data_IF_571172168570
#
_entry.id   IF_571172168570
#
_cell.length_a   1.000
_cell.length_b   1.000
_cell.length_c   1.000
_cell.angle_alpha   90.00
_cell.angle_beta   90.00
_cell.angle_gamma   90.00
#
_symmetry.space_group_name_H-M   'P 1'
#
loop_
_entity.id
_entity.type
_entity.pdbx_description
1 polymer ?
#
# COMPACT_ATOMS: atom_id res chain seq x y z
N UNK A 1 -1.45 11.41 -28.77
CA UNK A 1 -2.66 11.35 -29.09
C UNK A 1 -3.18 10.36 -30.28
N UNK A 2 -3.43 9.10 -30.14
CA UNK A 2 -4.07 8.30 -30.69
C UNK A 2 -5.06 8.19 -31.02
N UNK A 3 -5.22 9.45 -31.99
CA UNK A 3 -7.02 9.61 -31.89
C UNK A 3 -8.08 8.70 -32.78
N UNK A 4 -7.16 7.78 -33.35
CA UNK A 4 -7.67 7.36 -34.27
C UNK A 4 -7.46 5.60 -34.58
N UNK A 5 -6.58 5.06 -33.59
CA UNK A 5 -6.30 3.25 -33.22
C UNK A 5 -7.41 2.89 -33.02
N UNK A 6 -8.38 2.04 -34.14
CA UNK A 6 -9.34 1.45 -33.38
C UNK A 6 -8.76 -0.30 -33.11
N UNK A 7 -9.43 -0.11 -31.96
CA UNK A 7 -8.90 -2.34 -31.33
C UNK A 7 -8.92 -3.08 -32.40
N UNK A 8 -10.02 -3.12 -33.17
CA UNK A 8 -9.73 -3.80 -34.36
C UNK A 8 -8.61 -3.78 -35.25
N UNK A 9 -8.18 -2.80 -35.28
CA UNK A 9 -6.60 -3.09 -35.99
C UNK A 9 -5.35 -3.35 -35.32
N UNK A 10 -5.90 -3.02 -34.01
CA UNK A 10 -4.58 -3.48 -32.88
C UNK A 10 -4.37 -5.25 -32.99
N UNK A 11 -5.64 -5.66 -32.34
CA UNK A 11 -6.32 -7.31 -33.13
C UNK A 11 -5.81 -8.18 -34.49
N UNK A 12 -5.70 -7.28 -35.17
CA UNK A 12 -5.45 -7.61 -36.90
C UNK A 12 -3.72 -7.29 -36.40
N UNK A 13 -3.49 -6.27 -36.28
CA UNK A 13 -1.80 -6.37 -36.38
C UNK A 13 -1.32 -7.55 -35.60
N UNK A 14 -1.99 -7.73 -34.06
CA UNK A 14 -1.46 -8.99 -33.42
C UNK A 14 -1.41 -10.17 -33.94
N UNK A 15 -2.58 -10.52 -34.84
CA UNK A 15 -2.61 -11.69 -35.42
C UNK A 15 -2.17 -11.73 -37.35
N UNK A 16 -1.29 -10.95 -37.63
CA UNK A 16 -0.73 -10.74 -38.48
C UNK A 16 0.66 -10.68 -38.71
N UNK A 17 1.27 -10.78 -37.26
CA UNK A 17 2.52 -10.36 -36.64
C UNK A 17 2.87 -12.01 -36.44
N UNK A 18 2.17 -12.49 -35.60
CA UNK A 18 1.71 -13.89 -35.21
C UNK A 18 2.09 -14.91 -35.99
N UNK A 19 1.10 -14.55 -37.22
CA UNK A 19 0.89 -15.35 -38.25
C UNK A 19 2.52 -14.98 -39.43
N UNK A 20 2.86 -14.13 -39.24
CA UNK A 20 4.31 -13.87 -39.84
C UNK A 20 5.59 -14.21 -39.33
N UNK A 21 5.18 -14.86 -37.90
CA UNK A 21 6.46 -14.81 -37.28
C UNK A 21 7.55 -13.84 -36.98
N UNK A 22 6.93 -12.79 -36.66
CA UNK A 22 7.38 -11.45 -36.18
C UNK A 22 6.65 -10.99 -35.01
N UNK A 23 6.46 -11.44 -34.15
CA UNK A 23 5.93 -11.36 -32.57
C UNK A 23 7.34 -11.16 -32.06
N UNK A 24 8.15 -11.89 -32.40
CA UNK A 24 9.43 -12.29 -31.14
C UNK A 24 10.53 -10.95 -30.84
N UNK A 25 10.21 -10.42 -29.32
CA UNK A 25 11.16 -9.21 -29.00
C UNK A 25 9.66 -8.21 -28.75
N UNK A 26 8.52 -7.96 -29.59
CA UNK A 26 7.52 -7.18 -29.30
C UNK A 26 6.88 -7.25 -28.26
N UNK A 27 6.60 -6.06 -27.67
CA UNK A 27 5.83 -5.92 -26.38
C UNK A 27 4.26 -5.14 -26.99
N UNK A 28 3.10 -5.58 -26.73
CA UNK A 28 1.63 -4.74 -26.34
C UNK A 28 2.04 -4.25 -24.79
N UNK A 29 2.03 -2.67 -24.54
CA UNK A 29 1.02 -2.43 -22.81
C UNK A 29 -0.41 -1.76 -23.54
N UNK A 30 -1.32 -2.13 -23.20
CA UNK A 30 -2.96 -2.25 -23.11
C UNK A 30 -3.06 -1.59 -21.50
N UNK A 31 -3.39 -0.59 -21.60
CA UNK A 31 -3.99 0.67 -20.58
C UNK A 31 -5.59 1.49 -20.82
N UNK A 32 -6.01 0.60 -20.47
CA UNK A 32 -6.67 -0.14 -19.50
C UNK A 32 -7.33 -1.27 -20.29
N UNK A 33 -7.23 -2.37 -20.11
CA UNK A 33 -8.04 -3.67 -20.51
C UNK A 33 -9.63 -3.38 -21.31
N UNK A 34 -10.22 -3.03 -20.49
CA UNK A 34 -11.63 -2.29 -20.83
C UNK A 34 -11.67 -1.47 -21.98
N UNK A 35 -10.57 -1.10 -22.32
CA UNK A 35 -10.62 -0.46 -23.64
C UNK A 35 -10.39 -1.31 -25.22
N UNK A 36 -10.07 -2.06 -24.40
CA UNK A 36 -9.90 -3.21 -25.63
C UNK A 36 -10.29 -3.93 -25.97
N UNK A 37 -11.46 -5.03 -24.75
CA UNK A 37 -12.24 -5.67 -24.82
C UNK A 37 -13.46 -5.53 -23.46
N UNK A 38 -14.46 -5.90 -23.66
CA UNK A 38 -15.78 -6.07 -23.18
C UNK A 38 -15.31 -7.01 -22.27
N UNK A 39 -14.92 -6.97 -21.11
CA UNK A 39 -14.81 -8.14 -19.53
C UNK A 39 -15.94 -8.58 -19.05
N UNK A 40 -17.33 -8.11 -19.39
CA UNK A 40 -18.33 -8.69 -19.48
C UNK A 40 -19.30 -9.38 -20.07
N UNK A 41 -18.74 -9.17 -21.31
CA UNK A 41 -19.18 -9.85 -22.63
C UNK A 41 -17.74 -11.54 -22.36
N UNK A 42 -18.76 -12.33 -22.46
CA UNK A 42 -17.63 -13.56 -22.32
C UNK A 42 -17.23 -13.67 -23.92
N UNK A 43 -17.85 -13.72 -25.23
CA UNK A 43 -17.61 -13.97 -26.33
C UNK A 43 -16.15 -12.91 -26.65
N UNK A 44 -16.78 -11.80 -26.30
CA UNK A 44 -15.93 -10.31 -26.91
C UNK A 44 -14.46 -10.99 -25.78
N UNK A 45 -14.69 -10.92 -24.50
CA UNK A 45 -13.44 -11.66 -23.75
C UNK A 45 -12.48 -12.86 -24.47
N UNK A 46 -13.13 -13.98 -24.89
CA UNK A 46 -12.79 -15.15 -25.45
C UNK A 46 -12.29 -15.04 -26.66
N UNK A 47 -12.58 -14.04 -27.66
CA UNK A 47 -12.06 -13.75 -28.79
C UNK A 47 -10.70 -12.96 -28.65
N UNK A 48 -10.88 -11.91 -27.70
CA UNK A 48 -9.29 -11.11 -27.20
C UNK A 48 -8.23 -12.05 -27.01
N UNK A 49 -8.80 -13.03 -25.93
CA UNK A 49 -8.34 -13.99 -25.29
C UNK A 49 -7.12 -15.06 -26.64
N UNK A 50 -8.08 -15.69 -27.00
CA UNK A 50 -7.40 -16.44 -28.28
C UNK A 50 -6.33 -15.59 -28.99
N UNK A 51 -6.35 -13.77 -29.85
CA UNK A 51 -5.46 -13.09 -30.08
C UNK A 51 -4.49 -13.14 -29.42
N UNK A 52 -4.17 -12.61 -28.05
CA UNK A 52 -3.30 -12.51 -27.24
C UNK A 52 -2.17 -14.16 -27.02
N UNK A 53 -3.15 -15.19 -27.09
CA UNK A 53 -2.89 -16.79 -27.17
C UNK A 53 -1.79 -16.70 -28.31
N UNK A 54 -2.21 -16.46 -28.77
CA UNK A 54 -1.49 -16.48 -30.81
C UNK A 54 -0.17 -15.64 -30.88
N UNK A 55 -0.39 -14.23 -29.78
CA UNK A 55 0.44 -13.46 -30.80
C UNK A 55 1.95 -14.03 -29.69
N UNK A 56 1.19 -14.62 -28.33
CA UNK A 56 2.13 -14.73 -26.91
C UNK A 56 3.07 -16.08 -27.68
N UNK A 57 2.34 -17.03 -27.96
CA UNK A 57 2.88 -18.39 -28.78
C UNK A 57 4.09 -18.02 -29.74
N UNK A 58 3.62 -17.11 -30.42
CA UNK A 58 4.68 -16.92 -31.41
C UNK A 58 5.84 -15.89 -30.92
N UNK A 59 5.93 -15.60 -29.15
CA UNK A 59 7.29 -14.73 -28.98
C UNK A 59 6.92 -13.87 -28.72
N UNK A 60 5.89 -13.01 -28.76
CA UNK A 60 5.59 -11.47 -28.64
C UNK A 60 5.46 -11.70 -27.25
N UNK A 61 5.05 -10.26 -26.78
CA UNK A 61 4.73 -10.13 -24.82
C UNK A 61 3.33 -9.15 -24.95
N UNK A 62 2.69 -9.81 -24.08
CA UNK A 62 1.42 -8.68 -23.77
C UNK A 62 1.18 -8.10 -22.32
N UNK A 63 1.19 -6.98 -21.79
CA UNK A 63 1.49 -6.50 -20.48
C UNK A 63 -0.27 -5.17 -20.58
N UNK A 64 -1.03 -6.28 -19.38
CA UNK A 64 -2.28 -5.49 -19.44
C UNK A 64 -2.58 -4.79 -18.36
N UNK A 65 -2.88 -3.42 -18.32
CA UNK A 65 -3.41 -2.96 -16.97
C UNK A 65 -5.23 -2.98 -16.83
N UNK A 66 -5.31 -3.95 -15.74
CA UNK A 66 -6.65 -3.61 -15.55
C UNK A 66 -7.10 -2.79 -14.16
N UNK A 67 -8.41 -2.46 -13.80
CA UNK A 67 -9.05 -2.09 -12.67
C UNK A 67 -9.19 -3.27 -11.31
N UNK A 68 -8.96 -2.72 -10.15
CA UNK A 68 -9.88 -3.79 -9.65
C UNK A 68 -11.30 -3.44 -8.88
N UNK A 69 -11.92 -4.14 -8.44
CA UNK A 69 -13.39 -3.57 -8.02
C UNK A 69 -13.30 -2.83 -7.20
N UNK A 70 -14.01 -1.97 -6.88
CA UNK A 70 -14.23 -1.20 -5.82
C UNK A 70 -14.09 -1.14 -4.05
N UNK A 71 -14.84 -2.43 -4.14
CA UNK A 71 -14.69 -3.41 -2.91
C UNK A 71 -14.25 -4.35 -2.98
N UNK A 72 -12.90 -4.23 -2.26
CA UNK A 72 -11.99 -5.34 -1.78
C UNK A 72 -12.79 -6.51 -1.34
N UNK A 73 -12.14 -7.93 -1.49
CA UNK A 73 -13.18 -9.08 0.07
C UNK A 73 -12.73 -8.51 1.33
N UNK A 74 -13.11 -9.82 1.64
CA UNK A 74 -13.28 -9.67 3.28
C UNK A 74 -12.21 -9.47 3.86
N UNK A 75 -11.17 -9.69 3.30
CA UNK A 75 -9.43 -9.82 3.73
C UNK A 75 -8.99 -8.41 3.34
N UNK A 76 -9.72 -7.15 3.23
CA UNK A 76 -9.76 -5.60 2.41
C UNK A 76 -8.23 -6.17 1.13
N UNK A 77 -8.22 -7.10 0.74
CA UNK A 77 -7.27 -7.12 -0.89
C UNK A 77 -8.19 -6.52 -2.05
N UNK A 78 -7.61 -6.15 -2.94
CA UNK A 78 -8.44 -5.95 -4.38
C UNK A 78 -8.92 -7.12 -4.58
N UNK A 79 -10.15 -6.95 -5.95
CA UNK A 79 -10.46 -7.90 -6.56
C UNK A 79 -10.48 -7.38 -7.88
N UNK A 80 -9.79 -8.43 -8.98
CA UNK A 80 -9.58 -7.89 -9.97
C UNK A 80 -11.01 -7.91 -10.64
N UNK A 81 -11.56 -6.98 -11.58
CA UNK A 81 -12.66 -6.76 -12.57
C UNK A 81 -12.61 -7.48 -13.54
N UNK A 82 -13.58 -7.90 -13.66
CA UNK A 82 -14.01 -9.00 -14.54
C UNK A 82 -13.78 -10.41 -14.29
N UNK A 83 -14.36 -11.11 -15.91
CA UNK A 83 -14.63 -13.01 -15.67
C UNK A 83 -13.32 -13.54 -15.26
N UNK A 84 -13.99 -14.64 -14.11
CA UNK A 84 -12.63 -15.81 -13.84
C UNK A 84 -11.61 -16.25 -15.13
N UNK A 85 -12.20 -15.71 -16.36
CA UNK A 85 -11.55 -16.47 -17.53
C UNK A 85 -10.80 -15.78 -18.22
N UNK A 86 -10.33 -14.49 -17.54
CA UNK A 86 -9.32 -14.11 -17.64
C UNK A 86 -8.20 -13.96 -17.49
N UNK A 87 -8.04 -14.53 -15.65
CA UNK A 87 -7.39 -14.86 -14.95
C UNK A 87 -6.52 -15.95 -14.97
N UNK A 88 -7.42 -17.04 -15.93
CA UNK A 88 -7.71 -18.31 -16.16
C UNK A 88 -6.27 -18.49 -17.48
N UNK A 89 -6.55 -17.37 -18.26
CA UNK A 89 -5.84 -17.12 -19.72
C UNK A 89 -4.22 -16.63 -19.28
N UNK A 90 -3.88 -15.32 -18.45
CA UNK A 90 -3.16 -15.38 -18.45
C UNK A 90 -1.82 -16.03 -17.60
N UNK A 91 -0.34 -15.79 -17.87
CA UNK A 91 0.57 -16.42 -17.81
C UNK A 91 0.98 -16.37 -16.14
N UNK A 92 0.95 -15.05 -15.84
CA UNK A 92 1.18 -14.08 -14.87
C UNK A 92 0.54 -12.77 -14.36
N UNK A 93 -0.11 -12.60 -13.07
CA UNK A 93 -0.60 -12.10 -12.41
C UNK A 93 -0.49 -11.28 -11.31
N UNK A 94 -0.64 -10.12 -11.31
CA UNK A 94 -0.44 -9.09 -9.87
C UNK A 94 -1.74 -8.49 -9.44
N UNK A 95 -2.09 -8.44 -8.20
CA UNK A 95 -2.53 -6.97 -7.61
C UNK A 95 -1.96 -6.16 -7.26
N UNK A 96 -1.90 -5.17 -7.65
CA UNK A 96 -0.97 -3.77 -6.79
C UNK A 96 -1.89 -3.41 -6.27
N UNK A 97 -1.62 -3.09 -4.36
CA UNK A 97 -2.12 -2.36 -3.40
C UNK A 97 -0.84 -1.41 -2.86
N UNK A 98 -1.91 -0.47 -2.86
CA UNK A 98 -1.23 0.52 -1.93
C UNK A 98 -1.35 0.51 -0.43
N UNK A 99 -0.46 0.53 -0.02
CA UNK A 99 0.37 -0.11 1.52
C UNK A 99 0.01 1.08 1.74
N UNK A 100 0.19 2.44 1.75
CA UNK A 100 0.01 3.85 2.15
C UNK A 100 1.53 4.90 2.11
N UNK A 101 1.15 5.45 2.91
CA UNK A 101 2.23 7.12 2.64
C UNK A 101 2.72 7.30 3.82
N UNK A 102 4.48 7.22 3.86
CA UNK A 102 5.24 7.29 5.47
C UNK A 102 5.80 8.74 5.05
N UNK A 103 5.64 9.90 6.09
CA UNK A 103 6.54 10.76 5.86
C UNK A 103 7.87 10.23 6.57
N UNK A 104 8.73 10.92 5.51
CA UNK A 104 10.31 11.25 5.47
C UNK A 104 10.79 12.41 5.31
N UNK A 105 12.50 12.56 5.42
CA UNK A 105 12.72 14.11 5.54
C UNK A 105 12.68 14.72 4.14
N UNK A 106 12.54 14.02 3.28
CA UNK A 106 12.15 14.21 1.92
C UNK A 106 10.59 14.46 0.83
N UNK A 107 9.83 14.54 1.79
CA UNK A 107 8.57 14.31 1.53
C UNK A 107 7.78 13.42 1.69
N UNK A 108 6.65 12.64 1.07
CA UNK A 108 6.09 11.43 1.35
C UNK A 108 6.62 10.46 0.30
N UNK A 109 6.86 9.22 1.14
CA UNK A 109 7.39 8.70 0.56
C UNK A 109 6.39 6.90 0.67
N UNK A 110 5.56 6.62 -0.90
CA UNK A 110 4.32 5.84 -1.22
C UNK A 110 5.13 4.14 -1.35
N UNK A 111 4.63 3.07 -0.43
CA UNK A 111 4.79 2.37 -0.70
C UNK A 111 3.41 1.58 -1.17
N UNK A 112 3.96 0.44 -2.02
CA UNK A 112 2.93 -0.61 -2.68
C UNK A 112 3.86 -2.15 -2.57
N UNK A 113 2.49 -2.84 -2.96
CA UNK A 113 2.49 -4.04 -2.58
C UNK A 113 1.89 -4.66 -4.23
N UNK A 114 3.15 -5.57 -4.56
CA UNK A 114 2.42 -6.17 -6.15
C UNK A 114 2.09 -7.86 -5.26
N UNK A 115 1.03 -7.99 -5.21
CA UNK A 115 0.60 -9.60 -4.36
C UNK A 115 0.53 -10.59 -6.01
N UNK A 116 1.11 -11.64 -6.26
CA UNK A 116 0.78 -12.54 -6.97
C UNK A 116 -0.65 -13.34 -7.34
N UNK A 117 -1.14 -13.42 -7.70
CA UNK A 117 -2.58 -14.23 -8.17
C UNK A 117 -2.51 -15.52 -9.14
N UNK A 118 -1.77 -15.51 -9.89
CA UNK A 118 -1.41 -16.14 -11.28
C UNK A 118 -0.01 -16.41 -11.30
N UNK A 119 0.27 -17.90 -11.24
CA UNK A 119 1.78 -17.88 -12.01
C UNK A 119 2.00 -18.82 -12.90
N UNK A 120 2.21 -19.35 -13.72
CA UNK A 120 2.62 -20.45 -14.52
C UNK A 120 4.36 -20.38 -14.76
N UNK A 121 4.83 -19.95 -13.65
CA UNK A 121 7.00 -19.64 -13.88
C UNK A 121 7.09 -19.61 -12.53
N UNK A 122 7.95 -19.80 -12.32
CA UNK A 122 8.92 -19.21 -11.17
C UNK A 122 8.98 -17.85 -10.83
N UNK A 123 8.12 -17.07 -10.15
CA UNK A 123 7.16 -15.91 -9.83
C UNK A 123 7.54 -15.70 -8.39
N UNK A 124 7.69 -14.28 -7.96
CA UNK A 124 7.99 -14.15 -6.25
C UNK A 124 6.21 -14.06 -6.42
N UNK A 125 6.21 -14.56 -4.85
CA UNK A 125 4.44 -14.57 -4.74
C UNK A 125 4.56 -12.81 -4.21
N UNK A 126 4.95 -12.12 -3.84
CA UNK A 126 5.12 -10.82 -3.60
C UNK A 126 6.15 -9.64 -3.62
N UNK A 127 5.79 -9.00 -4.18
CA UNK A 127 6.69 -7.85 -4.66
C UNK A 127 6.77 -6.43 -4.23
N UNK A 128 7.34 -5.93 -3.43
CA UNK A 128 6.79 -4.56 -2.93
C UNK A 128 8.23 -3.35 -3.85
N UNK A 129 7.97 -1.71 -3.87
CA UNK A 129 7.90 -1.09 -4.35
C UNK A 129 7.49 -0.01 -3.44
N UNK A 130 8.63 0.96 -3.80
CA UNK A 130 8.28 2.67 -2.99
C UNK A 130 8.86 3.51 -3.53
N UNK A 131 8.22 4.89 -4.03
CA UNK A 131 8.26 5.54 -4.32
C UNK A 131 8.07 7.12 -4.36
N UNK A 132 9.04 8.55 -4.04
CA UNK A 132 9.10 9.18 -3.57
C UNK A 132 7.64 10.18 -3.96
N UNK A 133 6.70 10.75 -3.18
CA UNK A 133 5.36 11.62 -3.87
C UNK A 133 5.73 12.86 -3.72
N UNK A 134 5.96 13.68 -4.29
CA UNK A 134 5.88 15.60 -4.33
C UNK A 134 5.66 15.90 -5.94
N UNK A 135 5.75 17.48 -5.72
CA UNK A 135 6.52 17.74 -6.73
C UNK A 135 7.48 17.98 -7.83
N UNK A 136 7.89 16.70 -7.99
CA UNK A 136 9.01 16.02 -8.85
C UNK A 136 8.82 16.35 -10.63
N UNK A 137 9.92 16.18 -10.87
CA UNK A 137 9.54 15.60 -12.61
C UNK A 137 9.21 14.20 -12.57
N UNK A 138 9.00 14.04 -13.68
CA UNK A 138 7.94 12.38 -14.31
C UNK A 138 9.40 11.87 -14.13
N UNK A 139 10.71 12.51 -14.72
CA UNK A 139 12.25 11.37 -14.15
C UNK A 139 12.33 11.15 -13.33
N UNK A 140 12.32 12.30 -12.22
CA UNK A 140 12.58 11.93 -10.84
C UNK A 140 11.84 11.32 -10.48
N UNK A 141 10.29 11.11 -10.43
CA UNK A 141 9.97 9.79 -9.58
C UNK A 141 9.81 8.65 -10.17
N UNK A 142 10.24 8.51 -11.50
CA UNK A 142 11.17 7.08 -11.49
C UNK A 142 12.16 6.69 -11.20
N UNK A 143 13.34 7.70 -10.81
CA UNK A 143 14.27 7.51 -10.87
C UNK A 143 14.25 6.99 -8.75
N UNK A 144 12.98 7.55 -8.49
CA UNK A 144 12.80 6.89 -7.02
C UNK A 144 11.94 5.94 -6.63
N UNK A 145 12.07 5.10 -7.83
CA UNK A 145 10.82 3.78 -7.16
C UNK A 145 12.34 2.59 -6.93
N UNK A 146 12.25 2.43 -5.99
CA UNK A 146 13.27 1.18 -5.53
C UNK A 146 11.82 0.22 -4.88
N UNK A 147 12.92 -1.48 -5.76
CA UNK A 147 12.10 -2.30 -5.13
C UNK A 147 12.61 -2.89 -3.29
N UNK A 148 11.57 -3.45 -2.59
CA UNK A 148 11.93 -3.75 -1.48
C UNK A 148 11.37 -5.25 -1.65
N UNK A 149 12.10 -5.92 -0.69
CA UNK A 149 12.10 -7.21 -0.59
C UNK A 149 10.77 -7.63 0.32
N UNK A 150 10.10 -8.84 0.86
CA UNK A 150 9.08 -8.97 1.86
C UNK A 150 9.07 -8.98 3.04
N UNK A 151 10.54 -8.59 3.44
CA UNK A 151 10.83 -8.18 5.25
C UNK A 151 10.48 -6.39 4.82
N UNK A 152 11.13 -5.71 3.56
CA UNK A 152 10.65 -4.30 3.92
C UNK A 152 9.06 -4.13 3.57
N UNK A 153 8.41 -5.10 3.43
CA UNK A 153 6.81 -4.87 3.01
C UNK A 153 6.86 -4.67 4.07
N UNK A 154 7.01 -6.09 5.25
CA UNK A 154 5.94 -6.09 5.97
C UNK A 154 6.52 -4.80 7.30
N UNK A 155 7.75 -4.23 7.52
CA UNK A 155 8.12 -3.18 7.90
C UNK A 155 7.18 -1.94 7.68
N UNK A 156 7.59 -2.12 6.40
CA UNK A 156 6.64 -0.59 5.76
C UNK A 156 5.27 -0.74 6.19
N UNK A 157 4.19 -1.75 6.29
CA UNK A 157 3.23 -1.93 6.79
C UNK A 157 3.05 -1.45 8.16
N UNK A 158 4.29 -2.07 9.09
CA UNK A 158 3.97 -1.78 10.29
C UNK A 158 4.39 -0.25 10.71
N UNK A 159 5.61 -0.08 10.10
CA UNK A 159 5.55 1.69 10.19
C UNK A 159 4.09 2.71 9.72
N UNK A 160 3.40 2.65 8.72
CA UNK A 160 2.59 2.93 8.42
C UNK A 160 1.40 2.63 8.96
N UNK A 161 1.17 1.51 9.28
CA UNK A 161 -0.09 1.25 10.97
C UNK A 161 0.08 1.99 11.97
N UNK A 162 1.19 1.84 12.50
CA UNK A 162 1.90 2.71 13.74
C UNK A 162 1.93 4.45 13.76
N UNK A 163 2.03 4.77 13.01
CA UNK A 163 1.82 6.64 11.95
C UNK A 163 0.24 6.56 11.79
N UNK A 164 -0.41 6.01 11.79
CA UNK A 164 -1.96 5.79 11.54
C UNK A 164 -2.46 5.92 12.73
N UNK A 165 -1.81 5.08 13.57
CA UNK A 165 -2.39 4.75 15.10
C UNK A 165 -2.08 6.18 15.57
N UNK A 166 -1.28 6.85 15.40
CA UNK A 166 -0.52 7.98 15.93
C UNK A 166 -1.61 9.10 15.87
N UNK A 167 -1.90 9.45 14.27
CA UNK A 167 -2.71 10.00 14.07
C UNK A 167 -4.16 9.98 14.94
N UNK A 168 -4.24 9.26 14.79
CA UNK A 168 -6.00 8.67 15.74
C UNK A 168 -5.82 8.77 17.46
N UNK A 169 -5.01 8.45 17.53
CA UNK A 169 -4.68 8.88 19.52
C UNK A 169 -4.18 10.23 19.54
N UNK A 170 -3.74 11.15 18.69
CA UNK A 170 -2.92 12.30 18.99
C UNK A 170 -3.22 13.30 19.84
N UNK A 171 -5.04 13.46 20.03
CA UNK A 171 -5.05 14.24 20.82
C UNK A 171 -4.94 13.96 22.28
N UNK A 172 -4.97 12.11 22.54
CA UNK A 172 -4.94 11.99 24.04
C UNK A 172 -3.41 11.94 24.29
N UNK A 173 -2.27 11.68 23.13
CA UNK A 173 -1.27 11.81 23.53
C UNK A 173 -0.67 13.25 23.94
N UNK A 174 -1.17 14.28 23.11
CA UNK A 174 -0.97 15.41 23.32
C UNK A 174 -1.07 15.98 24.66
N UNK A 175 -2.38 16.17 25.36
CA UNK A 175 -3.51 15.96 26.56
C UNK A 175 -2.31 15.06 27.28
N UNK A 176 -2.03 13.80 27.56
CA UNK A 176 -1.18 13.22 28.30
C UNK A 176 0.03 13.71 28.57
N UNK A 177 0.76 14.39 27.42
CA UNK A 177 2.31 14.95 27.53
C UNK A 177 2.05 16.07 28.04
N UNK A 178 1.29 16.87 28.19
CA UNK A 178 0.66 17.83 28.74
C UNK A 178 0.30 17.97 30.08
N UNK A 179 -0.21 17.18 30.75
CA UNK A 179 -0.43 16.16 32.20
C UNK A 179 0.52 15.86 32.74
N UNK A 180 1.20 14.96 32.16
CA UNK A 180 2.60 14.79 32.69
C UNK A 180 3.75 15.80 32.89
N UNK A 181 3.97 16.44 32.00
CA UNK A 181 4.52 18.04 32.15
C UNK A 181 4.24 19.09 33.29
N UNK A 182 2.69 18.89 33.36
CA UNK A 182 2.09 20.46 34.56
C UNK A 182 2.49 19.03 35.98
N UNK A 183 3.09 18.00 35.87
CA UNK A 183 3.83 17.57 37.08
C UNK A 183 2.39 16.29 37.72
N UNK A 184 1.45 16.24 36.94
CA UNK A 184 -0.10 14.70 37.05
C UNK A 184 0.69 13.41 36.69
N UNK A 185 1.32 12.46 37.28
CA UNK A 185 2.35 11.42 37.37
C UNK A 185 1.71 10.43 37.82
N UNK A 186 0.79 10.32 38.09
CA UNK A 186 -0.13 8.62 39.06
C UNK A 186 -1.03 8.63 37.65
N UNK A 187 -1.41 6.91 37.07
CA UNK A 187 -2.05 6.84 36.18
C UNK A 187 -3.24 7.15 36.24
N UNK A 188 -3.98 6.90 37.50
CA UNK A 188 -5.40 7.41 37.77
C UNK A 188 -5.75 8.69 37.81
N UNK A 189 -4.89 9.58 38.37
CA UNK A 189 -5.21 11.59 38.16
C UNK A 189 -4.57 11.58 36.94
N UNK A 190 -3.75 10.85 35.94
CA UNK A 190 -3.53 11.07 34.42
C UNK A 190 -4.73 10.89 33.94
N UNK A 191 -5.50 9.68 33.78
CA UNK A 191 -6.41 9.40 33.45
C UNK A 191 -7.09 10.30 33.24
N UNK A 192 -7.91 10.49 34.54
CA UNK A 192 -8.90 11.81 35.48
C UNK A 192 -8.64 13.06 34.13
N UNK A 193 -7.18 13.38 34.26
CA UNK A 193 -6.91 14.74 33.51
C UNK A 193 -7.33 14.98 32.00
N UNK A 194 -6.93 13.46 31.47
CA UNK A 194 -6.88 13.77 29.90
C UNK A 194 -8.47 13.32 29.46
N UNK A 195 -9.15 12.46 30.24
CA UNK A 195 -10.48 12.48 29.73
C UNK A 195 -11.51 14.14 30.06
N UNK A 196 -10.62 15.01 31.37
CA UNK A 196 -11.49 15.96 31.26
C UNK A 196 -11.01 17.29 30.07
N UNK A 197 -10.19 16.74 29.48
CA UNK A 197 -9.28 17.61 28.70
C UNK A 197 -9.70 17.30 27.32
N UNK A 198 -10.39 15.84 26.88
CA UNK A 198 -10.32 14.70 25.31
C UNK A 198 -12.09 14.89 25.25
N UNK A 199 -12.80 14.55 26.37
CA UNK A 199 -13.62 14.67 26.54
C UNK A 199 -13.99 12.78 26.25
N UNK A 200 -12.82 11.89 25.60
CA UNK A 200 -13.07 10.39 25.75
C UNK A 200 -13.22 9.42 27.14
N UNK A 201 -13.55 8.31 25.99
CA UNK A 201 -13.78 7.20 27.85
C UNK A 201 -12.71 6.63 28.19
N UNK A 202 -13.07 6.32 29.33
CA UNK A 202 -11.85 5.99 30.72
C UNK A 202 -11.22 4.81 30.08
N UNK A 203 -11.41 3.83 29.35
CA UNK A 203 -10.89 2.59 28.74
C UNK A 203 -10.21 3.28 27.52
N UNK A 204 -10.75 3.94 26.38
CA UNK A 204 -10.09 4.47 25.62
C UNK A 204 -8.60 5.08 25.82
N UNK A 205 -8.59 6.30 27.14
CA UNK A 205 -7.64 7.10 27.32
C UNK A 205 -6.74 5.75 28.41
N UNK A 206 -7.02 5.04 28.98
CA UNK A 206 -6.08 3.49 29.45
C UNK A 206 -5.40 3.43 28.37
N UNK A 207 -6.24 2.69 27.53
CA UNK A 207 -5.51 1.73 26.28
C UNK A 207 -4.47 2.76 25.56
N UNK A 208 -4.62 3.79 25.35
CA UNK A 208 -3.36 4.60 24.48
C UNK A 208 -2.26 5.04 25.96
N UNK A 209 -2.82 4.97 27.12
CA UNK A 209 -1.68 5.50 27.76
C UNK A 209 -0.42 4.14 28.26
N UNK A 210 -1.32 3.07 28.30
CA UNK A 210 -0.34 1.60 28.16
C UNK A 210 0.09 1.24 26.53
N UNK A 211 -0.43 1.70 25.09
CA UNK A 211 0.27 1.52 24.56
C UNK A 211 1.40 2.35 23.82
N UNK A 212 1.48 3.39 24.35
CA UNK A 212 2.57 4.36 24.49
C UNK A 212 3.08 4.51 25.79
N UNK A 213 3.17 3.48 26.52
CA UNK A 213 4.44 3.36 27.41
C UNK A 213 5.49 2.51 26.89
N UNK A 214 7.14 2.73 27.31
CA UNK A 214 7.92 1.97 27.17
C UNK A 214 9.30 3.01 26.80
N UNK A 215 10.39 2.72 26.19
CA UNK A 215 11.55 3.53 25.77
C UNK A 215 12.11 3.98 24.65
N UNK A 216 11.01 3.69 23.75
CA UNK A 216 11.39 3.59 21.99
C UNK A 216 10.38 4.49 21.36
N UNK A 217 10.67 5.89 21.34
CA UNK A 217 10.56 6.71 21.02
C UNK A 217 9.96 6.98 18.97
N UNK A 218 10.50 5.91 18.64
CA UNK A 218 10.75 5.77 16.72
C UNK A 218 9.51 4.28 16.55
N UNK A 219 9.46 3.43 17.92
CA UNK A 219 7.87 2.66 18.06
C UNK A 219 6.76 3.36 18.18
N UNK A 220 6.81 4.48 18.32
CA UNK A 220 5.62 5.13 18.48
C UNK A 220 5.29 5.41 19.91
N UNK A 221 6.31 5.01 21.08
CA UNK A 221 5.84 5.22 22.35
C UNK A 221 6.17 6.78 22.70
N UNK A 222 5.73 7.30 24.13
CA UNK A 222 5.68 8.58 24.26
C UNK A 222 6.04 9.49 25.65
N UNK A 223 6.09 7.92 26.71
CA UNK A 223 6.49 8.25 28.02
C UNK A 223 6.33 6.78 28.37
N UNK A 224 7.90 6.38 29.49
CA UNK A 224 8.04 5.92 29.99
C UNK A 224 7.27 5.43 31.55
N UNK A 225 6.99 4.74 32.17
CA UNK A 225 6.66 4.00 33.34
C UNK A 225 7.72 3.64 34.63
N UNK A 226 7.80 4.29 35.70
CA UNK A 226 8.27 3.89 36.87
C UNK A 226 7.69 3.44 38.11
N UNK A 227 8.00 2.42 38.50
CA UNK A 227 7.28 2.09 39.77
C UNK A 227 7.81 3.05 40.97
N UNK A 228 6.36 4.19 41.83
CA UNK A 228 6.13 4.72 42.83
C UNK A 228 6.46 3.96 44.16
N UNK A 229 6.56 4.64 45.47
CA UNK A 229 5.69 4.82 46.71
C UNK A 229 4.09 4.02 46.41
N UNK A 230 4.36 3.00 47.33
CA UNK A 230 2.59 2.01 47.26
C UNK A 230 2.19 1.58 45.75
N UNK A 231 3.70 0.78 44.98
CA UNK A 231 3.19 0.28 43.43
C UNK A 231 2.43 1.41 42.74
N UNK A 232 2.38 2.56 42.80
CA UNK A 232 1.68 3.45 42.02
C UNK A 232 2.87 3.52 40.64
N UNK A 233 2.14 3.75 39.66
CA UNK A 233 2.66 3.69 38.62
C UNK A 233 2.81 5.32 37.84
N UNK A 234 3.80 5.20 37.70
CA UNK A 234 4.54 7.22 37.25
C UNK A 234 5.13 7.94 36.19
N UNK A 235 4.48 8.28 35.41
CA UNK A 235 5.03 8.25 33.72
C UNK A 235 5.69 9.72 33.71
N UNK A 236 6.72 9.31 32.94
CA UNK A 236 7.86 10.46 32.80
C UNK A 236 7.80 10.82 30.88
N UNK A 237 7.45 11.94 30.09
CA UNK A 237 7.57 12.12 28.67
C UNK A 237 9.08 11.54 28.46
N UNK A 238 8.77 11.04 26.93
CA UNK A 238 10.29 10.40 26.36
C UNK A 238 10.91 11.50 25.75
N UNK A 239 12.02 11.94 25.62
CA UNK A 239 12.61 13.34 25.15
C UNK A 239 12.59 13.00 23.38
N UNK A 240 11.86 13.78 23.22
CA UNK A 240 11.46 14.20 21.41
C UNK A 240 13.04 13.62 20.81
N UNK A 241 13.38 12.86 20.10
CA UNK A 241 14.74 12.54 19.58
C UNK A 241 14.85 14.50 18.65
N UNK A 242 15.59 14.89 18.85
CA UNK A 242 16.74 15.89 18.54
C UNK A 242 16.57 15.66 16.75
N UNK A 243 15.78 16.56 16.19
CA UNK A 243 16.25 16.48 14.62
C UNK A 243 17.61 16.94 14.50
N UNK A 244 18.59 16.33 14.34
CA UNK A 244 20.01 16.66 13.84
C UNK A 244 19.59 17.09 12.86
N UNK A 245 19.86 18.25 12.53
CA UNK A 245 19.63 19.10 10.73
C UNK A 245 21.17 18.66 10.55
#
# INVERSE_FOLDING_TARGET
NFEEFEVAEMLKLMKDLAKSHEASGIIFILDTLKKFTNLMDKQTSTDFGKVAREFTTAGGSLIVLAHTNKHPDAEGKGIYSGTSDIVDDIDCGFIINKIGDSDEFLGKKTTVEFSNIKSRGDVASTLGFTYNKGNQSYSDLLNSVIRIDEQGVKESKKKIEGEKLLGVDAEIIEATCRAINAGIRKKDELVKEVRKTTAESSSRVKRVIENRTGGDYASGQRWFMTPGECNAQIFTVLPTPLNIK
#
